data_IF_188276098628
#
_entry.id   IF_188276098628
#
_cell.length_a   1.000
_cell.length_b   1.000
_cell.length_c   1.000
_cell.angle_alpha   90.00
_cell.angle_beta   90.00
_cell.angle_gamma   90.00
#
_symmetry.space_group_name_H-M   'P 1'
#
loop_
_entity.id
_entity.type
_entity.pdbx_description
1 polymer ?
#
# COMPACT_ATOMS: atom_id res chain seq x y z
N UNK A 1 -9.55 -19.03 59.15
CA UNK A 1 -9.68 -17.50 58.14
C UNK A 1 -8.30 -17.79 57.22
N UNK A 2 -7.04 -17.48 57.88
CA UNK A 2 -5.61 -16.82 57.16
C UNK A 2 -5.14 -17.60 56.34
N UNK A 3 -5.60 -19.33 56.50
CA UNK A 3 -4.98 -20.01 55.63
C UNK A 3 -6.43 -20.43 54.13
N UNK A 4 -7.23 -19.85 54.23
CA UNK A 4 -8.42 -19.83 53.24
C UNK A 4 -8.14 -18.17 52.62
N UNK A 5 -7.91 -17.57 52.91
CA UNK A 5 -7.32 -16.00 52.52
C UNK A 5 -6.46 -16.37 51.58
N UNK A 6 -5.29 -17.10 51.75
CA UNK A 6 -3.84 -17.32 51.01
C UNK A 6 -4.36 -18.31 50.00
N UNK A 7 -5.11 -19.36 49.96
CA UNK A 7 -5.53 -20.49 49.12
C UNK A 7 -6.43 -19.05 48.06
N UNK A 8 -7.49 -18.40 48.54
CA UNK A 8 -8.01 -17.78 47.50
C UNK A 8 -7.20 -16.53 46.61
N UNK A 9 -6.02 -15.88 47.74
CA UNK A 9 -4.94 -14.92 46.77
C UNK A 9 -4.81 -15.76 45.65
N UNK A 10 -3.77 -17.07 46.21
CA UNK A 10 -2.91 -17.47 45.02
C UNK A 10 -4.22 -18.73 44.00
N UNK A 11 -5.38 -18.92 44.23
CA UNK A 11 -6.00 -19.06 42.91
C UNK A 11 -6.48 -18.05 42.16
N UNK A 12 -6.82 -16.76 42.79
CA UNK A 12 -7.18 -15.63 41.99
C UNK A 12 -5.48 -14.98 41.07
N UNK A 13 -4.68 -15.63 41.37
CA UNK A 13 -3.14 -14.66 40.98
C UNK A 13 -2.99 -16.11 40.14
N UNK A 14 -3.36 -17.45 40.22
CA UNK A 14 -3.63 -18.04 39.15
C UNK A 14 -4.14 -17.87 38.20
N UNK A 15 -5.40 -17.71 38.36
CA UNK A 15 -6.20 -16.97 37.17
C UNK A 15 -5.78 -15.82 36.93
N UNK A 16 -5.07 -14.61 37.31
CA UNK A 16 -4.66 -13.59 36.81
C UNK A 16 -3.74 -13.75 35.38
N UNK A 17 -2.48 -14.55 36.08
CA UNK A 17 -1.38 -15.49 35.52
C UNK A 17 -1.82 -15.51 34.33
N UNK A 18 -2.89 -17.18 33.84
CA UNK A 18 -3.80 -17.75 33.01
C UNK A 18 -4.42 -16.81 31.99
N UNK A 19 -5.20 -15.60 32.37
CA UNK A 19 -5.86 -14.37 32.19
C UNK A 19 -4.78 -13.92 31.09
N UNK A 20 -3.56 -13.65 31.68
CA UNK A 20 -2.46 -12.63 30.86
C UNK A 20 -1.49 -13.24 29.81
N UNK A 21 -1.50 -14.24 30.12
CA UNK A 21 -0.56 -15.59 28.70
C UNK A 21 -1.69 -15.07 27.49
N UNK A 22 -3.34 -15.79 27.91
CA UNK A 22 -4.06 -15.90 26.88
C UNK A 22 -4.25 -14.68 26.42
N UNK A 23 -4.45 -13.58 26.77
CA UNK A 23 -4.16 -12.32 26.31
C UNK A 23 -2.68 -11.86 25.60
N UNK A 24 -1.88 -12.51 25.94
CA UNK A 24 -0.56 -12.20 25.37
C UNK A 24 -0.72 -13.15 24.06
N UNK A 25 -1.00 -14.18 23.89
CA UNK A 25 -1.28 -15.03 22.90
C UNK A 25 -2.05 -14.74 21.73
N UNK A 26 -3.21 -13.77 22.32
CA UNK A 26 -4.31 -13.72 21.02
C UNK A 26 -3.98 -12.45 20.68
N UNK A 27 -3.50 -11.17 21.61
CA UNK A 27 -2.83 -9.71 20.80
C UNK A 27 -1.53 -9.43 20.98
N UNK A 28 -0.71 -9.97 21.47
CA UNK A 28 0.53 -9.79 21.58
C UNK A 28 1.66 -9.62 20.18
N UNK A 29 0.93 -10.15 18.85
CA UNK A 29 1.42 -9.68 17.88
C UNK A 29 1.06 -7.94 17.37
N UNK A 30 -0.32 -7.86 17.61
CA UNK A 30 -1.14 -6.52 17.72
C UNK A 30 -0.27 -5.44 18.23
N UNK A 31 -0.08 -6.02 19.48
CA UNK A 31 0.18 -4.78 20.71
C UNK A 31 1.57 -4.93 19.98
N UNK A 32 2.76 -5.53 19.72
CA UNK A 32 3.98 -5.60 19.28
C UNK A 32 4.08 -4.51 17.54
N UNK A 33 3.65 -4.90 17.02
CA UNK A 33 3.36 -3.96 15.70
C UNK A 33 2.69 -2.78 16.09
N UNK A 34 1.74 -2.39 17.19
CA UNK A 34 0.79 -0.84 17.47
C UNK A 34 2.38 -0.42 17.89
N UNK A 35 3.49 -0.92 18.86
CA UNK A 35 4.51 -0.10 19.88
C UNK A 35 5.80 -0.36 18.48
N UNK A 36 5.67 -0.43 17.52
CA UNK A 36 6.70 -0.78 16.62
C UNK A 36 6.29 0.99 16.04
N UNK A 37 5.60 1.35 15.93
CA UNK A 37 5.04 2.50 14.56
C UNK A 37 5.80 3.78 15.49
N UNK A 38 6.62 4.21 14.50
CA UNK A 38 7.53 5.12 15.08
C UNK A 38 7.51 6.78 13.65
N UNK A 39 8.08 7.84 14.24
CA UNK A 39 7.59 8.70 13.04
C UNK A 39 8.90 9.25 12.66
N UNK A 40 9.50 8.96 11.41
CA UNK A 40 10.18 8.83 10.28
C UNK A 40 10.61 10.89 10.44
N UNK A 41 9.27 11.20 9.85
CA UNK A 41 9.78 12.82 9.38
C UNK A 41 8.03 13.01 9.32
N UNK A 42 7.90 14.61 9.23
CA UNK A 42 6.50 15.68 9.13
C UNK A 42 5.87 14.58 7.82
N UNK A 43 4.70 14.12 8.16
CA UNK A 43 3.73 13.09 6.88
C UNK A 43 4.20 11.80 7.21
N UNK A 44 4.94 11.22 7.60
CA UNK A 44 5.46 9.99 7.49
C UNK A 44 6.20 9.44 8.58
N UNK A 45 5.33 7.90 8.15
CA UNK A 45 5.74 6.82 9.68
C UNK A 45 5.94 5.30 9.09
N UNK A 46 6.67 5.11 9.95
CA UNK A 46 6.81 3.73 10.01
C UNK A 46 6.40 2.82 10.84
N UNK A 47 6.17 1.09 10.45
CA UNK A 47 5.14 0.01 11.78
C UNK A 47 5.90 -1.13 11.17
N UNK A 48 6.58 -1.80 11.50
CA UNK A 48 6.54 -3.34 11.43
C UNK A 48 6.08 -4.23 11.83
N UNK A 49 5.34 -5.68 11.07
CA UNK A 49 4.46 -5.99 11.94
C UNK A 49 4.86 -7.60 11.71
N UNK A 50 5.27 -8.33 12.68
CA UNK A 50 5.35 -9.68 12.61
C UNK A 50 4.27 -11.12 12.88
N UNK A 51 3.90 -11.80 12.43
CA UNK A 51 2.65 -12.66 12.40
C UNK A 51 1.74 -12.93 11.51
N UNK A 52 0.88 -13.51 12.04
CA UNK A 52 -1.04 -13.73 11.17
C UNK A 52 -1.45 -12.48 11.21
N UNK A 53 -1.37 -12.15 9.53
CA UNK A 53 -1.92 -10.38 9.17
C UNK A 53 -3.32 -10.77 8.99
N UNK A 54 -4.25 -12.04 9.11
CA UNK A 54 -5.27 -12.43 8.52
C UNK A 54 -5.64 -12.34 6.96
N UNK A 55 -4.97 -12.16 6.47
CA UNK A 55 -4.96 -11.79 5.16
C UNK A 55 -5.84 -13.53 4.15
N UNK A 56 -5.44 -14.05 4.75
CA UNK A 56 -6.35 -15.87 3.69
C UNK A 56 -7.61 -16.19 4.22
N UNK A 57 -7.56 -15.54 5.35
CA UNK A 57 -9.07 -15.89 6.53
C UNK A 57 -9.82 -15.09 5.93
N UNK A 58 -9.45 -13.20 5.35
CA UNK A 58 -10.48 -12.79 4.73
C UNK A 58 -10.41 -13.33 3.34
N UNK A 59 -9.22 -13.70 2.50
CA UNK A 59 -9.53 -14.35 1.67
C UNK A 59 -10.29 -15.64 1.41
N UNK A 60 -10.43 -17.01 2.29
CA UNK A 60 -11.30 -17.76 2.78
C UNK A 60 -12.83 -17.49 2.66
N UNK A 61 -13.16 -16.27 3.31
CA UNK A 61 -14.04 -15.43 3.57
C UNK A 61 -14.98 -15.01 2.12
N UNK A 62 -14.48 -15.17 1.14
CA UNK A 62 -14.74 -14.14 -0.32
C UNK A 62 -14.30 -12.98 -0.38
N UNK A 63 -13.33 -12.63 0.71
CA UNK A 63 -13.29 -11.52 0.43
C UNK A 63 -14.10 -10.20 0.42
N UNK A 64 -13.83 -8.95 0.04
CA UNK A 64 -14.81 -7.50 0.32
C UNK A 64 -14.84 -6.72 -1.00
N UNK A 65 -16.47 -6.42 -0.94
CA UNK A 65 -16.99 -5.67 -2.28
C UNK A 65 -16.32 -4.31 -2.19
N UNK A 66 -16.13 -3.82 -1.30
CA UNK A 66 -15.79 -2.33 -0.86
C UNK A 66 -14.99 -1.99 1.33
N UNK A 67 -14.74 -1.04 0.47
CA UNK A 67 -13.87 -0.46 1.49
C UNK A 67 -14.44 -0.61 3.29
N UNK A 68 -16.04 0.06 3.06
CA UNK A 68 -16.80 -0.54 4.20
C UNK A 68 -16.77 -1.81 5.07
N UNK A 69 -16.89 -2.77 3.64
CA UNK A 69 -16.98 -4.60 3.96
C UNK A 69 -15.42 -5.04 4.93
N UNK A 70 -14.27 -4.02 4.21
CA UNK A 70 -12.77 -4.32 4.75
C UNK A 70 -12.91 -3.97 5.45
N UNK A 71 -13.44 -2.35 6.08
CA UNK A 71 -13.02 -1.66 7.56
C UNK A 71 -14.02 -2.49 8.80
N UNK A 72 -14.90 -3.50 8.36
CA UNK A 72 -15.79 -3.91 9.13
C UNK A 72 -14.68 -5.42 9.43
N UNK A 73 -14.07 -6.13 9.01
CA UNK A 73 -13.24 -7.38 8.56
C UNK A 73 -11.83 -6.64 9.41
N UNK A 74 -11.52 -5.17 9.09
CA UNK A 74 -10.33 -5.46 9.87
C UNK A 74 -10.32 -4.88 11.52
N UNK A 75 -12.00 -4.33 12.00
CA UNK A 75 -11.94 -4.56 13.42
C UNK A 75 -12.22 -5.39 13.91
N UNK A 76 -12.66 -6.63 13.06
CA UNK A 76 -13.26 -7.78 14.02
C UNK A 76 -11.98 -9.03 14.08
N UNK A 77 -10.85 -8.51 13.04
CA UNK A 77 -9.69 -8.75 13.08
C UNK A 77 -8.70 -8.14 14.48
N UNK A 78 -8.86 -7.01 13.77
CA UNK A 78 -7.83 -5.96 15.53
C UNK A 78 -8.46 -6.35 16.72
N UNK A 79 -9.59 -6.47 17.26
CA UNK A 79 -10.48 -6.41 17.90
C UNK A 79 -10.86 -8.09 18.22
N UNK A 80 -10.12 -9.18 17.61
CA UNK A 80 -10.59 -10.82 17.99
C UNK A 80 -12.06 -10.82 18.02
N UNK A 81 -12.89 -10.04 17.30
CA UNK A 81 -14.92 -10.17 17.16
C UNK A 81 -14.97 -9.90 18.29
N UNK A 82 -14.18 -9.17 19.57
CA UNK A 82 -15.09 -8.27 20.46
C UNK A 82 -15.78 -7.06 20.08
N UNK A 83 -15.46 -6.45 19.03
CA UNK A 83 -15.84 -5.17 18.87
C UNK A 83 -16.52 -5.31 17.14
N UNK A 84 -17.35 -4.54 16.77
CA UNK A 84 -18.48 -4.62 15.99
C UNK A 84 -18.11 -2.58 15.35
N UNK A 85 -18.38 -2.97 13.96
CA UNK A 85 -17.98 -1.43 13.66
C UNK A 85 -18.94 -0.74 12.40
N UNK A 86 -19.33 0.23 12.56
CA UNK A 86 -20.10 1.03 11.06
C UNK A 86 -19.13 1.53 10.32
N UNK A 87 -19.50 0.89 8.77
CA UNK A 87 -18.38 0.77 7.81
C UNK A 87 -18.34 2.31 7.49
N UNK A 88 -16.94 2.68 7.45
CA UNK A 88 -16.59 3.55 7.06
C UNK A 88 -16.55 4.12 5.21
N UNK A 89 -16.70 5.20 5.12
CA UNK A 89 -16.87 5.59 3.33
C UNK A 89 -16.07 7.05 3.49
N UNK A 90 -14.95 6.62 2.92
CA UNK A 90 -13.98 7.78 3.03
C UNK A 90 -14.27 8.31 1.95
N UNK A 91 -13.91 9.71 1.87
CA UNK A 91 -14.98 10.93 0.84
C UNK A 91 -13.54 10.83 -0.17
N UNK A 92 -14.04 10.82 -1.61
CA UNK A 92 -13.19 10.60 -2.95
C UNK A 92 -12.45 12.14 -2.76
N UNK A 93 -11.29 12.25 -3.44
CA UNK A 93 -10.03 12.90 -3.06
C UNK A 93 -9.67 12.53 -4.88
N UNK A 94 -9.11 14.24 -5.11
CA UNK A 94 -8.36 13.52 -6.51
C UNK A 94 -7.02 13.18 -6.21
N UNK A 95 -6.66 12.22 -6.89
CA UNK A 95 -4.81 11.72 -6.67
C UNK A 95 -4.20 11.64 -7.76
N UNK A 96 -3.12 12.41 -7.40
CA UNK A 96 -2.23 12.65 -8.62
C UNK A 96 -0.93 11.04 -7.83
N UNK A 97 -0.19 10.80 -9.26
CA UNK A 97 0.78 9.88 -9.31
C UNK A 97 1.52 9.88 -10.43
N UNK A 98 2.52 8.82 -10.50
CA UNK A 98 3.35 9.04 -11.28
C UNK A 98 4.71 7.91 -11.07
N UNK A 99 4.58 6.34 -12.11
CA UNK A 99 5.31 5.84 -12.14
C UNK A 99 6.70 5.39 -13.37
N UNK A 100 7.92 4.83 -12.46
CA UNK A 100 9.07 4.89 -14.08
C UNK A 100 9.87 3.72 -13.67
N UNK A 101 9.88 2.64 -14.39
CA UNK A 101 10.91 1.84 -14.42
C UNK A 101 12.08 1.36 -15.26
N UNK A 102 13.03 0.97 -14.87
CA UNK A 102 14.02 1.79 -15.69
C UNK A 102 15.13 0.13 -15.56
N UNK A 103 15.59 0.05 -16.42
CA UNK A 103 17.00 -1.11 -15.68
C UNK A 103 17.95 -0.46 -15.21
N UNK A 104 19.01 -1.10 -14.44
CA UNK A 104 20.25 -0.07 -14.24
C UNK A 104 21.22 -1.09 -14.81
N UNK A 105 22.31 0.23 -15.24
CA UNK A 105 23.69 -0.10 -15.78
C UNK A 105 24.41 -1.23 -15.40
N UNK A 106 23.95 -1.63 -14.33
CA UNK A 106 24.84 -2.78 -13.69
C UNK A 106 23.97 -4.27 -13.97
N UNK A 107 22.78 -4.18 -14.74
CA UNK A 107 22.02 -5.00 -15.02
C UNK A 107 21.06 -5.57 -13.79
N UNK A 108 20.59 -4.47 -12.99
CA UNK A 108 19.46 -5.08 -12.08
C UNK A 108 18.11 -4.10 -12.80
N UNK A 109 17.10 -3.40 -12.07
CA UNK A 109 15.81 -2.83 -12.13
C UNK A 109 15.36 -2.34 -11.17
N UNK A 110 14.95 -1.06 -11.30
CA UNK A 110 14.71 -0.25 -10.44
C UNK A 110 12.76 0.37 -10.79
N UNK A 111 12.39 0.59 -9.70
CA UNK A 111 10.97 1.56 -10.31
C UNK A 111 10.89 2.69 -9.34
N UNK A 112 10.64 3.58 -9.47
CA UNK A 112 10.40 4.89 -9.29
C UNK A 112 8.86 5.32 -9.05
N UNK A 113 8.38 6.00 -8.04
CA UNK A 113 7.26 6.39 -7.72
C UNK A 113 6.68 7.49 -6.98
N UNK A 114 5.89 8.14 -7.03
CA UNK A 114 5.27 9.34 -6.99
C UNK A 114 4.33 9.27 -6.31
N UNK A 115 3.10 9.69 -4.66
CA UNK A 115 1.81 9.51 -4.68
C UNK A 115 2.08 10.80 -4.20
N UNK A 116 0.71 11.45 -4.90
CA UNK A 116 0.08 12.31 -4.89
C UNK A 116 -1.25 13.10 -5.06
N UNK A 117 -1.51 13.61 -3.11
CA UNK A 117 -2.91 13.24 -2.82
C UNK A 117 -2.54 15.05 -2.17
N UNK A 118 -3.86 15.32 -1.51
CA UNK A 118 -4.62 16.60 -1.57
C UNK A 118 -3.85 16.48 0.57
N UNK A 119 -3.76 16.05 1.14
CA UNK A 119 -3.41 15.75 2.92
C UNK A 119 -3.14 14.45 3.31
N UNK A 120 -2.20 13.76 4.36
CA UNK A 120 -2.17 13.04 5.05
C UNK A 120 -1.19 12.13 5.31
N UNK A 121 -1.17 11.63 6.62
CA UNK A 121 0.46 10.71 6.61
C UNK A 121 0.47 9.49 6.01
N UNK A 122 1.78 9.04 5.34
CA UNK A 122 1.68 8.36 4.57
C UNK A 122 2.83 7.29 5.99
N UNK A 123 2.19 5.94 5.82
CA UNK A 123 2.23 4.96 6.67
C UNK A 123 3.21 3.84 5.82
N UNK A 124 4.59 3.59 5.98
CA UNK A 124 5.31 2.16 5.89
C UNK A 124 4.70 1.24 6.63
N UNK A 125 4.40 0.36 6.10
CA UNK A 125 4.39 -1.06 6.87
C UNK A 125 5.16 -2.00 6.37
N UNK A 126 6.01 -2.36 6.91
CA UNK A 126 6.84 -3.41 7.05
C UNK A 126 6.00 -4.56 7.55
N UNK A 127 5.91 -5.52 6.76
CA UNK A 127 4.88 -7.13 7.18
C UNK A 127 5.78 -8.44 7.20
N UNK A 128 6.07 -9.17 8.14
CA UNK A 128 6.95 -10.44 7.82
C UNK A 128 5.80 -11.30 8.47
N UNK A 129 4.84 -11.81 7.66
CA UNK A 129 3.71 -12.60 7.70
C UNK A 129 4.29 -13.58 8.09
N UNK A 130 3.46 -14.83 8.61
CA UNK A 130 3.75 -16.21 8.97
C UNK A 130 3.40 -16.98 7.79
N UNK A 131 2.62 -16.64 6.34
CA UNK A 131 2.14 -17.24 5.36
C UNK A 131 2.27 -15.96 4.06
N UNK A 132 2.76 -16.54 3.42
CA UNK A 132 3.13 -15.64 2.07
C UNK A 132 4.61 -14.42 2.45
N UNK A 133 5.14 -13.55 1.62
CA UNK A 133 6.20 -13.14 1.22
C UNK A 133 6.25 -11.96 1.86
N UNK A 134 7.63 -11.27 2.26
CA UNK A 134 8.06 -10.12 3.43
C UNK A 134 7.58 -8.64 2.36
N UNK A 135 6.85 -8.19 2.72
CA UNK A 135 6.60 -6.66 1.91
C UNK A 135 7.25 -5.70 2.80
N UNK A 136 7.49 -4.60 2.02
CA UNK A 136 7.24 -3.06 2.56
C UNK A 136 6.12 -2.16 1.42
N UNK A 137 5.14 -1.73 2.57
CA UNK A 137 3.97 -0.95 1.66
C UNK A 137 3.75 0.29 2.07
N UNK A 138 2.84 0.97 1.13
CA UNK A 138 2.58 2.35 2.11
C UNK A 138 1.28 2.58 1.69
N UNK A 139 0.66 3.15 2.68
CA UNK A 139 -0.94 3.33 3.01
C UNK A 139 -0.84 5.08 3.34
N UNK A 140 -2.17 5.29 2.90
CA UNK A 140 -2.63 6.85 3.16
C UNK A 140 -3.54 6.88 4.34
N UNK A 141 -2.76 7.48 5.73
CA UNK A 141 -4.05 7.30 6.58
C UNK A 141 -5.63 8.03 6.78
N UNK A 142 -5.48 9.45 5.77
CA UNK A 142 -6.31 9.73 5.07
C UNK A 142 -7.58 9.07 4.41
N UNK A 143 -6.15 8.41 3.19
CA UNK A 143 -7.66 7.12 2.60
C UNK A 143 -8.46 6.54 3.00
N UNK A 144 -7.82 5.79 4.35
CA UNK A 144 -9.05 5.32 5.12
C UNK A 144 -9.84 6.12 5.92
N UNK A 145 -10.22 7.35 6.27
CA UNK A 145 -11.02 8.15 6.33
C UNK A 145 -10.60 8.94 8.34
N UNK A 146 -10.05 8.20 8.29
CA UNK A 146 -9.18 9.15 9.95
C UNK A 146 -9.21 10.55 10.02
N UNK A 147 -8.78 11.00 8.76
CA UNK A 147 -9.27 12.31 8.25
C UNK A 147 -7.66 13.25 8.83
N UNK A 148 -7.77 14.61 8.92
CA UNK A 148 -6.56 15.00 8.47
C UNK A 148 -5.74 15.59 9.85
N UNK A 149 -6.37 15.35 10.89
CA UNK A 149 -5.76 15.60 12.42
C UNK A 149 -5.45 14.18 12.62
N UNK A 150 -5.94 13.03 12.02
CA UNK A 150 -5.17 11.76 12.76
C UNK A 150 -3.77 11.83 12.45
N UNK A 151 -2.69 11.47 13.50
CA UNK A 151 -1.37 10.83 13.88
C UNK A 151 -1.46 9.59 14.28
N UNK A 152 -0.63 8.41 13.97
CA UNK A 152 -0.47 7.83 14.76
C UNK A 152 0.80 7.55 15.70
N UNK A 153 0.15 8.26 16.74
CA UNK A 153 1.28 8.74 17.96
C UNK A 153 -0.11 8.17 19.11
N UNK A 154 0.94 7.97 20.13
CA UNK A 154 -0.03 7.52 21.05
C UNK A 154 -0.87 5.99 20.61
N UNK A 155 -0.65 5.71 22.28
CA UNK A 155 -0.80 3.62 21.79
C UNK A 155 -2.21 3.46 21.18
N UNK A 156 -3.12 3.66 21.49
CA UNK A 156 -4.87 3.88 20.72
C UNK A 156 -4.55 4.24 19.07
N UNK A 157 -4.19 5.26 19.14
CA UNK A 157 -3.76 5.29 17.20
C UNK A 157 -2.50 4.76 16.85
N UNK A 158 -1.33 4.43 17.54
CA UNK A 158 -0.93 3.13 16.97
C UNK A 158 -1.31 2.08 16.80
N UNK A 159 -2.31 1.36 17.37
CA UNK A 159 -3.14 0.16 17.33
C UNK A 159 -3.73 0.26 16.28
N UNK A 160 -4.80 1.58 16.09
CA UNK A 160 -5.76 1.90 14.90
C UNK A 160 -4.68 2.27 13.28
N UNK A 161 -3.43 1.99 13.36
CA UNK A 161 -2.17 2.43 12.31
C UNK A 161 -2.09 0.59 11.87
N UNK A 162 -2.49 -0.27 12.43
CA UNK A 162 -2.44 -1.49 12.57
C UNK A 162 -3.18 -1.89 10.86
N UNK A 163 -4.31 -1.43 11.10
CA UNK A 163 -5.75 -1.58 9.90
C UNK A 163 -4.36 -1.36 8.45
N UNK A 164 -3.48 -0.70 8.46
CA UNK A 164 -2.41 -0.76 7.51
C UNK A 164 -1.89 -2.32 7.24
N UNK A 165 -2.02 -3.14 7.38
CA UNK A 165 -1.63 -4.49 7.38
C UNK A 165 -2.31 -5.55 6.60
N UNK A 166 -4.10 -4.67 6.23
CA UNK A 166 -4.94 -5.40 5.30
C UNK A 166 -4.86 -4.37 3.89
N UNK A 167 -4.21 -3.38 3.17
CA UNK A 167 -4.38 -2.25 2.18
C UNK A 167 -2.72 -2.03 1.88
N UNK A 168 -2.61 -1.95 0.22
CA UNK A 168 -1.64 -1.11 0.19
C UNK A 168 -1.75 -0.05 -1.32
N UNK A 169 -1.34 1.14 -1.21
CA UNK A 169 -0.97 2.08 -2.35
C UNK A 169 -0.07 1.56 -3.51
N UNK A 170 1.12 1.54 -2.71
CA UNK A 170 2.12 1.02 -3.32
C UNK A 170 2.85 -0.03 -2.31
N UNK A 171 4.15 -0.67 -3.25
CA UNK A 171 4.94 -1.43 -2.22
C UNK A 171 5.95 -2.63 -3.08
N UNK A 172 6.76 -3.09 -2.20
CA UNK A 172 7.95 -4.02 -2.95
C UNK A 172 7.73 -5.07 -2.14
N UNK A 173 7.76 -6.86 -2.37
CA UNK A 173 8.22 -8.06 -1.68
C UNK A 173 9.47 -8.15 -2.25
N UNK A 174 9.50 -9.30 -1.17
CA UNK A 174 10.98 -10.25 -0.63
C UNK A 174 11.27 -10.70 -2.28
N UNK A 175 10.80 -10.45 -3.22
CA UNK A 175 10.70 -11.43 -4.72
C UNK A 175 10.93 -10.63 -5.71
N UNK A 176 11.45 -9.42 -5.26
CA UNK A 176 11.49 -7.61 -6.21
C UNK A 176 10.43 -7.43 -6.47
N UNK A 177 8.59 -8.25 -6.49
CA UNK A 177 7.64 -7.30 -7.20
C UNK A 177 7.49 -6.04 -6.62
N UNK A 178 7.36 -5.67 -7.43
CA UNK A 178 7.43 -4.06 -7.01
C UNK A 178 5.55 -3.52 -7.72
N UNK A 179 4.76 -2.77 -7.16
CA UNK A 179 3.31 -2.86 -7.27
C UNK A 179 3.04 -1.06 -6.87
N UNK A 180 2.37 -0.49 -7.91
CA UNK A 180 1.87 1.15 -7.47
C UNK A 180 0.45 1.43 -7.64
N UNK A 181 -0.37 1.56 -7.20
CA UNK A 181 -1.67 2.29 -7.62
C UNK A 181 -2.19 3.79 -7.79
N UNK A 182 -2.31 3.87 -9.12
CA UNK A 182 -2.57 5.19 -9.76
C UNK A 182 -4.07 5.48 -10.13
N UNK A 183 -4.59 6.52 -9.28
CA UNK A 183 -6.33 7.30 -10.78
C UNK A 183 -5.80 7.26 -11.97
N UNK A 184 -6.92 7.11 -12.48
CA UNK A 184 -7.02 6.27 -14.00
C UNK A 184 -7.72 8.00 -14.89
N UNK A 185 -8.12 8.77 -14.01
CA UNK A 185 -7.99 10.28 -14.15
C UNK A 185 -10.15 10.21 -14.65
N UNK A 186 -10.55 8.96 -14.26
CA UNK A 186 -12.26 8.72 -14.28
C UNK A 186 -13.03 8.31 -13.20
N UNK A 187 -14.10 8.37 -13.38
CA UNK A 187 -14.73 7.88 -12.25
C UNK A 187 -15.68 7.04 -12.38
N UNK A 188 -15.28 6.04 -13.62
CA UNK A 188 -15.96 5.29 -13.63
C UNK A 188 -15.64 3.90 -12.92
N UNK A 189 -16.76 3.28 -12.32
CA UNK A 189 -15.98 2.16 -11.15
C UNK A 189 -16.25 0.74 -11.72
N UNK A 190 -15.05 -0.15 -11.18
CA UNK A 190 -14.94 -1.24 -11.73
C UNK A 190 -15.84 -1.95 -10.50
N UNK A 191 -16.64 -3.20 -11.08
CA UNK A 191 -17.45 -3.96 -10.51
C UNK A 191 -17.92 -5.55 -11.30
N UNK A 192 -17.20 -6.21 -11.21
CA UNK A 192 -16.73 -7.33 -11.45
C UNK A 192 -17.63 -7.93 -10.52
N UNK A 193 -18.77 -9.02 -11.17
CA UNK A 193 -19.18 -10.06 -10.33
C UNK A 193 -19.63 -11.45 -10.55
N UNK A 194 -18.53 -12.24 -10.14
CA UNK A 194 -18.40 -13.81 -10.64
C UNK A 194 -18.84 -14.17 -9.43
N UNK A 195 -18.18 -15.83 -9.37
CA UNK A 195 -18.25 -16.60 -8.17
C UNK A 195 -16.87 -16.76 -7.59
N UNK A 196 -16.07 -15.57 -8.13
CA UNK A 196 -14.45 -15.32 -7.18
C UNK A 196 -14.67 -14.34 -6.33
N UNK A 197 -13.71 -15.08 -5.29
CA UNK A 197 -13.89 -14.13 -4.24
C UNK A 197 -13.50 -12.34 -4.74
N UNK A 198 -14.32 -11.45 -3.53
CA UNK A 198 -14.14 -9.79 -3.73
C UNK A 198 -13.37 -9.34 -3.50
N UNK A 199 -12.15 -8.53 -4.03
CA UNK A 199 -11.14 -7.55 -3.64
C UNK A 199 -11.34 -5.81 -4.16
N UNK A 200 -11.41 -5.10 -3.40
CA UNK A 200 -11.15 -3.77 -3.75
C UNK A 200 -9.21 -3.44 -3.95
N UNK A 201 -9.50 -2.66 -4.72
CA UNK A 201 -7.89 -1.95 -4.96
C UNK A 201 -7.19 -2.46 -4.40
N UNK A 202 -6.75 -1.61 -3.56
CA UNK A 202 -5.72 -1.80 -2.45
C UNK A 202 -5.48 -2.72 -1.83
N UNK A 203 -6.90 -4.19 -1.44
CA UNK A 203 -6.53 -5.22 -1.19
C UNK A 203 -6.35 -6.00 -2.28
N UNK A 204 -6.63 -5.76 -3.69
CA UNK A 204 -5.83 -6.55 -4.21
C UNK A 204 -3.91 -6.44 -4.70
N UNK A 205 -3.91 -5.07 -4.42
CA UNK A 205 -2.63 -4.69 -4.47
C UNK A 205 -1.67 -5.34 -3.45
N UNK A 206 -2.38 -5.90 -2.27
CA UNK A 206 -1.64 -6.31 -1.20
C UNK A 206 -1.74 -8.06 -1.33
N UNK A 207 -2.47 -8.42 -1.69
CA UNK A 207 -3.04 -9.72 -1.94
C UNK A 207 -1.85 -10.31 -3.50
N UNK A 208 -1.49 -9.28 -3.91
CA UNK A 208 -0.29 -9.70 -5.43
C UNK A 208 1.17 -9.77 -4.56
N UNK A 209 1.65 -8.68 -3.86
CA UNK A 209 2.47 -8.34 -3.32
C UNK A 209 2.63 -9.68 -1.81
N UNK A 210 1.93 -9.90 -1.64
CA UNK A 210 2.19 -11.31 -0.46
C UNK A 210 2.01 -12.86 -1.35
N UNK A 211 1.52 -12.87 -2.29
CA UNK A 211 1.43 -14.08 -3.30
C UNK A 211 2.13 -14.32 -4.25
N UNK A 212 2.46 -13.37 -5.43
CA UNK A 212 3.28 -13.52 -6.83
C UNK A 212 4.48 -12.89 -6.74
N UNK A 213 5.43 -13.88 -7.25
CA UNK A 213 7.15 -13.29 -7.05
C UNK A 213 7.80 -12.90 -8.33
N UNK A 214 6.34 -12.37 -9.47
CA UNK A 214 6.57 -12.05 -10.81
C UNK A 214 5.20 -11.45 -11.63
N UNK A 215 5.82 -10.94 -12.35
CA UNK A 215 4.55 -10.08 -12.88
C UNK A 215 3.76 -11.21 -13.91
N UNK A 216 3.92 -12.25 -14.31
CA UNK A 216 2.61 -13.40 -14.39
C UNK A 216 2.37 -13.94 -13.37
N UNK A 217 2.62 -14.27 -12.53
CA UNK A 217 1.85 -14.86 -11.25
C UNK A 217 1.13 -13.62 -10.70
N UNK A 218 1.30 -12.24 -10.93
CA UNK A 218 0.65 -11.20 -10.53
C UNK A 218 -0.76 -10.92 -11.08
N UNK A 219 -0.56 -11.18 -12.58
CA UNK A 219 -1.65 -10.86 -13.54
C UNK A 219 -2.75 -11.94 -13.43
N UNK A 220 -2.05 -13.72 -13.19
CA UNK A 220 -2.74 -14.77 -13.15
C UNK A 220 -3.47 -14.47 -11.52
N UNK A 221 -2.61 -13.64 -10.26
CA UNK A 221 -3.77 -13.74 -9.23
C UNK A 221 -4.95 -12.47 -9.21
N UNK A 222 -4.76 -11.43 -10.39
CA UNK A 222 -5.79 -10.44 -10.21
C UNK A 222 -7.18 -11.19 -11.36
N UNK A 223 -6.47 -12.42 -12.21
CA UNK A 223 -7.50 -12.94 -13.37
C UNK A 223 -8.02 -13.93 -11.89
N UNK A 224 -8.14 -14.31 -11.35
CA UNK A 224 -8.58 -15.37 -9.57
C UNK A 224 -9.64 -14.70 -9.04
N UNK A 225 -10.09 -13.47 -9.19
CA UNK A 225 -10.22 -12.49 -8.15
C UNK A 225 -11.45 -11.11 -9.07
N UNK A 226 -12.84 -11.12 -7.88
CA UNK A 226 -13.62 -10.30 -9.11
C UNK A 226 -12.87 -8.63 -8.32
N UNK A 227 -12.41 -8.28 -9.17
CA UNK A 227 -12.13 -6.64 -8.66
C UNK A 227 -13.08 -5.68 -8.50
N UNK A 228 -13.35 -5.06 -7.28
CA UNK A 228 -14.18 -3.91 -6.96
C UNK A 228 -13.16 -2.67 -6.52
N UNK A 229 -13.12 -1.38 -7.70
CA UNK A 229 -12.72 -0.45 -7.73
C UNK A 229 -13.07 0.12 -6.24
N UNK A 230 -12.28 1.22 -5.33
CA UNK A 230 -12.60 1.70 -4.57
C UNK A 230 -11.33 2.60 -3.91
N UNK A 231 -11.92 3.73 -3.22
CA UNK A 231 -13.17 4.24 -3.55
C UNK A 231 -13.36 4.81 -4.87
N UNK A 232 -14.62 4.15 -5.21
CA UNK A 232 -15.53 4.92 -6.84
C UNK A 232 -14.83 5.55 -7.96
N UNK A 233 -13.70 5.45 -7.95
CA UNK A 233 -12.57 5.65 -9.23
C UNK A 233 -12.14 4.78 -10.06
N UNK A 234 -12.00 5.02 -11.36
CA UNK A 234 -11.11 3.64 -11.95
C UNK A 234 -9.29 4.36 -11.54
N UNK A 235 -9.08 2.85 -11.67
CA UNK A 235 -7.61 2.73 -11.52
C UNK A 235 -6.58 1.96 -11.71
N UNK A 236 -5.75 2.67 -12.10
CA UNK A 236 -4.29 1.87 -12.77
C UNK A 236 -3.49 1.18 -11.70
N UNK A 237 -2.93 -0.39 -11.60
CA UNK A 237 -2.40 -0.87 -11.20
C UNK A 237 -0.71 -1.39 -11.84
N UNK A 238 0.20 -0.37 -11.56
CA UNK A 238 1.73 -0.64 -12.22
C UNK A 238 2.31 -1.52 -11.86
N UNK A 239 2.80 -2.80 -12.27
CA UNK A 239 3.30 -4.19 -11.94
C UNK A 239 4.64 -4.28 -12.32
N UNK A 240 5.81 -4.04 -11.69
CA UNK A 240 7.47 -4.58 -11.98
C UNK A 240 7.88 -5.61 -11.60
N UNK A 241 8.86 -6.40 -12.19
CA UNK A 241 9.86 -7.18 -11.78
C UNK A 241 11.13 -7.42 -11.49
N UNK A 242 11.81 -8.14 -10.85
CA UNK A 242 13.09 -8.19 -10.97
C UNK A 242 13.81 -8.80 -12.45
N UNK A 243 13.22 -8.98 -13.29
CA UNK A 243 13.24 -9.70 -14.80
C UNK A 243 13.37 -8.25 -15.75
N UNK A 244 12.45 -7.31 -15.52
CA UNK A 244 12.34 -6.06 -15.48
C UNK A 244 11.00 -5.59 -16.32
N UNK A 245 10.41 -7.03 -16.20
CA UNK A 245 8.99 -6.79 -16.81
C UNK A 245 8.17 -5.80 -16.29
N UNK A 246 7.81 -5.11 -17.10
CA UNK A 246 6.48 -3.58 -16.56
C UNK A 246 5.78 -3.66 -16.79
N UNK A 247 4.23 -3.32 -16.49
CA UNK A 247 3.00 -3.47 -17.10
C UNK A 247 1.98 -2.69 -16.24
N UNK A 248 1.10 -2.72 -17.11
CA UNK A 248 -0.39 -1.53 -16.06
C UNK A 248 -1.50 -2.32 -16.61
N UNK A 249 -1.99 -2.76 -15.59
CA UNK A 249 -2.95 -3.26 -15.53
C UNK A 249 -4.29 -1.99 -15.34
N UNK A 250 -5.27 -2.29 -16.50
CA UNK A 250 -6.55 -1.37 -16.38
C UNK A 250 -7.94 -2.31 -16.30
N UNK A 251 -9.03 -1.48 -15.51
CA UNK A 251 -9.91 -2.31 -16.03
C UNK A 251 -11.10 -1.32 -17.20
N UNK A 252 -11.03 -1.50 -18.14
CA UNK A 252 -12.18 -1.00 -19.27
C UNK A 252 -13.61 -1.69 -19.49
N UNK A 253 -14.95 -1.23 -18.68
CA UNK A 253 -16.03 -2.06 -19.09
C UNK A 253 -16.05 -3.45 -18.29
N UNK A 254 -15.60 -3.23 -17.03
CA UNK A 254 -14.79 -4.64 -16.33
C UNK A 254 -14.06 -5.88 -16.49
N UNK A 255 -13.69 -5.68 -17.50
CA UNK A 255 -12.82 -6.52 -18.46
C UNK A 255 -11.19 -5.75 -18.28
N UNK A 256 -10.20 -6.57 -17.86
CA UNK A 256 -8.82 -6.48 -17.37
C UNK A 256 -8.01 -6.68 -19.05
N UNK A 257 -7.53 -5.23 -19.07
CA UNK A 257 -6.82 -4.87 -19.85
C UNK A 257 -5.24 -4.44 -19.52
N UNK A 258 -4.12 -4.93 -20.26
CA UNK A 258 -2.74 -4.98 -19.54
C UNK A 258 -2.04 -4.22 -20.84
N UNK A 259 -1.57 -3.51 -20.33
CA UNK A 259 -0.48 -3.05 -21.34
C UNK A 259 0.83 -3.04 -20.80
N UNK A 260 1.76 -3.24 -21.66
CA UNK A 260 3.21 -3.52 -21.39
C UNK A 260 3.79 -2.16 -21.97
N UNK A 261 4.04 -1.61 -20.21
CA UNK A 261 4.66 -0.24 -20.50
C UNK A 261 5.29 0.02 -19.26
N UNK A 262 7.20 1.14 -19.12
CA UNK A 262 7.77 1.72 -18.52
C UNK A 262 7.38 2.09 -17.52
N UNK A 263 6.15 3.16 -17.89
CA UNK A 263 5.88 4.49 -17.28
C UNK A 263 4.57 4.33 -17.35
N UNK A 264 3.65 5.60 -16.28
CA UNK A 264 2.51 5.77 -16.10
C UNK A 264 1.95 6.69 -15.49
N UNK A 265 1.40 7.92 -15.72
CA UNK A 265 0.08 8.81 -14.42
C UNK A 265 -1.09 8.27 -14.63
N UNK A 266 -1.59 9.69 -14.79
CA UNK A 266 -3.29 9.60 -14.42
C UNK A 266 -4.04 9.73 -15.46
N UNK A 267 -3.75 9.04 -16.62
CA UNK A 267 -4.90 9.08 -17.76
C UNK A 267 -4.77 7.49 -18.38
N UNK A 268 -5.40 6.84 -18.96
CA UNK A 268 -5.75 5.46 -19.74
C UNK A 268 -5.01 5.31 -20.27
N UNK A 269 -3.99 4.27 -20.62
CA UNK A 269 -3.00 3.41 -21.55
C UNK A 269 -4.19 3.05 -22.79
N UNK A 270 -5.18 2.63 -22.37
CA UNK A 270 -5.93 1.90 -23.41
C UNK A 270 -6.65 2.70 -24.51
N UNK A 271 -6.48 2.72 -25.50
CA UNK A 271 -7.04 3.62 -26.40
C UNK A 271 -8.78 3.59 -26.53
N UNK A 272 -9.07 2.66 -25.98
CA UNK A 272 -10.36 2.55 -26.10
C UNK A 272 -11.07 3.71 -25.15
N UNK A 273 -10.23 4.30 -24.10
CA UNK A 273 -10.72 4.52 -22.84
C UNK A 273 -9.52 6.32 -23.16
N UNK A 274 -8.78 6.18 -23.53
CA UNK A 274 -7.77 7.32 -23.72
C UNK A 274 -8.84 8.57 -23.35
N UNK A 275 -8.48 9.44 -22.64
CA UNK A 275 -8.49 10.64 -22.12
C UNK A 275 -7.64 11.57 -21.55
N UNK A 276 -8.01 13.09 -22.18
CA UNK A 276 -7.04 14.24 -20.94
C UNK A 276 -7.19 13.54 -19.29
N UNK A 277 -5.61 13.30 -19.03
CA UNK A 277 -5.04 13.06 -17.71
C UNK A 277 -5.70 14.35 -16.71
N UNK A 278 -5.53 13.27 -15.15
CA UNK A 278 -5.72 14.44 -14.39
C UNK A 278 -4.50 15.07 -13.93
N UNK A 279 -4.29 16.49 -12.72
CA UNK A 279 -3.36 16.46 -12.34
C UNK A 279 -1.87 16.58 -13.28
N UNK A 280 -2.28 17.52 -14.33
CA UNK A 280 -0.96 17.70 -15.67
C UNK A 280 -0.17 16.29 -16.11
N UNK A 281 -1.11 15.26 -16.49
CA UNK A 281 -1.00 13.81 -16.34
C UNK A 281 -0.24 13.77 -17.71
N UNK A 282 -0.40 14.26 -18.97
CA UNK A 282 0.01 14.05 -20.27
C UNK A 282 1.31 14.62 -20.14
N UNK A 283 1.76 15.70 -19.32
CA UNK A 283 3.15 16.54 -19.25
C UNK A 283 3.83 15.71 -18.90
N UNK A 284 3.70 15.34 -17.63
CA UNK A 284 4.38 14.24 -16.72
C UNK A 284 4.82 12.71 -17.26
N UNK A 285 3.64 12.64 -18.23
CA UNK A 285 3.88 11.32 -19.05
C UNK A 285 4.90 11.53 -20.05
N UNK A 286 4.90 12.77 -20.93
CA UNK A 286 5.81 13.09 -21.85
C UNK A 286 7.26 13.31 -20.91
N UNK A 287 6.94 14.16 -20.39
CA UNK A 287 8.45 14.04 -19.14
C UNK A 287 9.39 12.80 -19.36
N UNK A 288 8.43 12.05 -18.34
CA UNK A 288 9.28 10.85 -17.89
C UNK A 288 9.63 9.72 -19.38
N UNK A 289 9.11 9.85 -20.21
CA UNK A 289 8.96 9.38 -21.46
C UNK A 289 9.99 9.98 -22.12
N UNK A 290 10.47 10.91 -22.24
CA UNK A 290 11.41 11.85 -22.70
C UNK A 290 13.00 11.34 -22.27
N UNK A 291 13.13 11.39 -20.75
CA UNK A 291 13.80 11.24 -19.93
C UNK A 291 14.33 9.78 -20.04
N UNK A 292 13.19 8.65 -20.29
CA UNK A 292 13.69 7.39 -20.38
C UNK A 292 14.36 6.84 -21.52
N UNK A 293 14.01 7.21 -23.06
CA UNK A 293 14.12 7.75 -23.72
C UNK A 293 15.63 8.11 -24.21
N UNK A 294 15.96 9.33 -24.02
CA UNK A 294 17.13 9.77 -23.49
C UNK A 294 18.17 9.09 -22.84
N UNK A 295 17.87 8.70 -21.57
CA UNK A 295 18.69 7.59 -21.21
C UNK A 295 18.80 6.03 -21.38
N UNK A 296 18.09 5.95 -22.76
CA UNK A 296 18.15 4.74 -23.45
C UNK A 296 17.43 3.26 -22.79
N UNK A 297 16.63 3.60 -21.61
CA UNK A 297 15.80 2.96 -20.44
C UNK A 297 16.47 2.31 -19.76
N UNK A 298 18.01 2.97 -19.43
CA UNK A 298 18.80 2.70 -18.22
C UNK A 298 19.04 3.69 -17.49
N UNK A 299 19.20 3.64 -16.01
CA UNK A 299 18.98 4.81 -15.00
C UNK A 299 19.81 4.22 -13.56
N UNK A 300 21.06 4.86 -13.36
CA UNK A 300 21.22 4.41 -11.75
C UNK A 300 20.03 5.36 -10.81
N UNK A 301 21.05 4.95 -9.64
CA UNK A 301 19.32 5.42 -8.06
C UNK A 301 19.31 6.94 -8.54
N UNK A 302 20.65 7.87 -8.38
CA UNK A 302 20.91 9.58 -8.80
C UNK A 302 19.56 9.68 -10.02
N UNK A 303 20.08 9.19 -11.32
CA UNK A 303 18.90 9.20 -12.04
C UNK A 303 17.49 9.17 -12.37
N UNK A 304 17.44 8.36 -11.59
CA UNK A 304 16.07 7.95 -11.85
C UNK A 304 15.46 8.69 -10.73
N UNK A 305 15.50 9.15 -8.89
CA UNK A 305 15.56 9.93 -8.41
C UNK A 305 15.43 11.43 -8.93
N UNK A 306 16.32 12.15 -9.73
CA UNK A 306 15.89 13.03 -10.37
C UNK A 306 14.50 12.54 -11.50
N UNK A 307 14.42 12.26 -12.29
CA UNK A 307 13.22 11.90 -13.23
C UNK A 307 12.44 11.56 -12.36
N UNK A 308 12.14 11.14 -10.88
CA UNK A 308 11.15 10.88 -10.19
C UNK A 308 10.65 12.36 -9.61
N UNK A 309 11.68 12.99 -9.25
CA UNK A 309 11.30 14.40 -8.63
C UNK A 309 11.03 15.30 -9.50
N UNK A 310 11.37 15.51 -10.89
CA UNK A 310 11.16 16.61 -11.86
C UNK A 310 9.38 16.40 -12.25
N UNK A 311 8.75 15.66 -11.66
CA UNK A 311 7.59 15.03 -12.29
C UNK A 311 6.49 15.07 -11.02
N UNK A 312 7.56 15.35 -9.83
CA UNK A 312 6.25 15.66 -8.41
C UNK A 312 5.46 16.95 -8.32
N UNK A 313 4.67 16.92 -7.81
CA UNK A 313 3.54 18.06 -7.90
C UNK A 313 3.41 18.76 -6.69
N UNK A 314 3.39 20.19 -6.48
CA UNK A 314 3.56 21.45 -5.79
C UNK A 314 1.99 21.12 -4.78
N UNK A 315 1.90 21.78 -4.14
CA UNK A 315 0.55 21.72 -3.41
C UNK A 315 -0.40 22.41 -4.35
N UNK A 316 -2.12 21.98 -4.24
CA UNK A 316 -3.01 22.67 -5.07
C UNK A 316 -3.54 23.75 -4.15
N UNK A 317 -4.02 24.49 -4.92
CA UNK A 317 -5.13 25.48 -4.08
C UNK A 317 -4.65 27.00 -3.68
N UNK A 318 -5.15 27.67 -2.93
CA UNK A 318 -4.81 29.10 -3.01
C UNK A 318 -3.73 29.54 -1.08
N UNK A 319 -4.44 27.85 -0.53
CA UNK A 319 -3.84 27.24 1.20
C UNK A 319 -2.88 26.82 0.56
N UNK A 320 -1.62 26.84 0.47
CA UNK A 320 -0.06 25.86 -0.09
C UNK A 320 -0.06 25.30 1.19
N UNK A 321 -0.98 24.77 1.84
CA UNK A 321 -1.04 23.75 3.29
C UNK A 321 -1.52 22.06 2.61
N UNK A 322 -2.05 22.05 0.54
CA UNK A 322 -3.01 21.11 0.59
C UNK A 322 -2.24 20.54 -0.38
N UNK A 323 -1.68 19.73 -0.42
CA UNK A 323 -2.00 18.49 -1.68
C UNK A 323 -0.32 18.49 -2.02
N UNK A 324 -0.01 18.09 -2.99
CA UNK A 324 1.40 17.61 -3.78
C UNK A 324 1.40 16.43 -3.34
N UNK A 325 2.89 15.99 -3.99
CA UNK A 325 3.60 14.60 -3.53
C UNK A 325 3.73 14.40 -1.98
N UNK A 326 3.35 13.54 -1.41
CA UNK A 326 3.45 13.62 -0.23
C UNK A 326 4.54 12.07 0.28
N UNK A 327 4.83 11.15 -0.72
CA UNK A 327 5.68 10.73 -0.55
C UNK A 327 6.57 10.10 -2.31
N UNK A 328 7.77 9.96 -2.18
CA UNK A 328 8.53 9.28 -3.63
C UNK A 328 9.07 8.37 -3.01
N UNK A 329 9.55 7.38 -3.74
CA UNK A 329 10.56 6.15 -3.38
C UNK A 329 10.63 5.52 -4.54
N UNK A 330 12.09 4.52 -4.31
CA UNK A 330 12.56 4.15 -5.49
C UNK A 330 13.06 2.72 -4.89
N UNK A 331 12.50 1.91 -5.63
CA UNK A 331 12.68 0.46 -5.04
C UNK A 331 13.14 -0.39 -6.17
N UNK A 332 14.71 -1.28 -5.30
CA UNK A 332 15.72 -2.03 -5.97
C UNK A 332 14.97 -3.52 -6.38
N UNK A 333 14.33 -3.80 -7.58
CA UNK A 333 13.85 -5.03 -7.24
C UNK A 333 14.44 -5.99 -7.75
N UNK A 334 15.84 -6.27 -7.78
CA UNK A 334 16.88 -6.40 -7.75
C UNK A 334 17.68 -7.47 -6.50
N UNK A 335 17.80 -6.04 -5.59
CA UNK A 335 18.19 -6.28 -4.04
C UNK A 335 17.22 -5.87 -3.05
N UNK A 336 16.37 -6.22 -2.82
CA UNK A 336 14.67 -6.17 -2.82
C UNK A 336 15.31 -4.97 -1.54
N UNK A 337 15.15 -3.77 -1.79
CA UNK A 337 14.91 -2.14 -0.74
C UNK A 337 13.81 -1.75 -1.37
N UNK A 338 13.50 -0.46 -0.69
CA UNK A 338 12.86 0.66 -1.46
C UNK A 338 13.79 2.01 -0.36
N UNK A 339 13.91 3.05 -1.38
CA UNK A 339 14.32 4.17 -0.12
C UNK A 339 13.21 5.54 -0.56
N UNK A 340 12.34 5.92 0.68
CA UNK A 340 11.52 6.68 0.61
C UNK A 340 12.04 8.09 0.67
N UNK A 341 11.32 9.50 0.62
CA UNK A 341 11.30 10.56 0.45
C UNK A 341 10.20 11.14 1.00
N UNK A 342 10.43 12.06 1.90
CA UNK A 342 9.04 12.55 2.85
C UNK A 342 8.28 13.83 1.67
N UNK A 343 7.90 14.54 1.62
CA UNK A 343 6.72 15.29 0.63
C UNK A 343 7.93 16.48 0.11
N UNK A 344 8.65 15.53 -0.69
CA UNK A 344 9.67 15.96 -1.77
C UNK A 344 10.69 16.36 -0.97
N UNK A 345 11.52 16.36 -0.41
CA UNK A 345 12.30 16.26 0.68
C UNK A 345 13.44 15.32 0.25
N UNK A 346 14.50 15.33 -0.75
CA UNK A 346 15.20 14.41 -1.79
C UNK A 346 16.49 14.50 -0.86
N UNK A 347 16.35 15.62 0.08
CA UNK A 347 18.22 15.06 0.82
C UNK A 347 17.87 14.59 1.96
N UNK A 348 16.29 13.87 2.12
CA UNK A 348 16.33 13.51 3.83
C UNK A 348 15.72 11.99 3.78
N UNK A 349 16.68 10.84 2.89
CA UNK A 349 16.44 9.54 2.21
C UNK A 349 15.67 8.60 3.86
N UNK A 350 15.18 8.12 3.52
CA UNK A 350 15.23 6.59 4.24
C UNK A 350 14.87 5.43 3.99
N UNK A 351 15.93 4.77 3.84
CA UNK A 351 15.91 3.21 2.92
C UNK A 351 15.82 2.03 4.32
N UNK A 352 15.30 1.11 3.75
CA UNK A 352 14.38 -0.04 4.31
C UNK A 352 14.84 -1.52 2.75
N UNK A 353 15.47 -2.24 3.97
CA UNK A 353 15.81 -3.85 2.99
C UNK A 353 14.75 -4.69 2.96
N UNK A 354 14.25 -5.91 2.53
CA UNK A 354 14.05 -7.15 2.73
C UNK A 354 14.96 -8.09 2.53
N UNK A 355 14.48 -9.12 3.61
CA UNK A 355 15.55 -10.18 3.68
C UNK A 355 14.63 -11.46 2.88
N UNK A 356 15.71 -11.54 1.62
CA UNK A 356 15.43 -12.76 0.96
C UNK A 356 15.41 -13.33 1.29
N UNK A 357 14.77 -14.52 1.60
CA UNK A 357 14.65 -15.89 1.91
C UNK A 357 14.96 -17.19 1.09
#
# INVERSE_FOLDING_TARGET
MKRIIKVAAFGVLGLIVVATIYLWMTFGSLIKGAMSVEKLDDGLYYMEYKGDDGFDELMARGGCTDIGKVSEYIMAFLSKGFFETSPIDPPLKPVGCSTLTVGTPEGGVMMGRNFDFSYGNGLIVHTIPDEGYETITTFSTDFWGFGEAYKPEGFVNQYMALSGIFMALDGLNEKGLAVAVLDAGDQVVTKQCTDKPDLTTTTATLYILRKAANVEEALALLNSIDMNSDPGAAYHIAIADAAGKSVVVEYVDNEMVVTETPFVTNHYLCEAKFKAGLQDSDHRHEKLMEQYDQAGGKMNEEQLTEAIQSVTQLPWGKDAIIGGTLWSMIMDLKHPSVTYYSLRHFDKPFHFELNAK
#
